data_IF_208020199814
#
_entry.id   IF_208020199814
#
_cell.length_a   1.000
_cell.length_b   1.000
_cell.length_c   1.000
_cell.angle_alpha   90.00
_cell.angle_beta   90.00
_cell.angle_gamma   90.00
#
_symmetry.space_group_name_H-M   'P 1'
#
loop_
_entity.id
_entity.type
_entity.pdbx_description
1 polymer ?
#
# COMPACT_ATOMS: atom_id res chain seq x y z
N UNK A 1 21.50 8.86 -7.81
CA UNK A 1 20.74 7.59 -7.77
C UNK A 1 20.23 7.05 -6.40
N UNK A 2 18.98 7.23 -5.87
CA UNK A 2 18.88 6.93 -4.26
C UNK A 2 18.28 5.83 -4.03
N UNK A 3 19.38 5.12 -3.54
CA UNK A 3 18.97 3.95 -2.71
C UNK A 3 18.24 4.35 -1.35
N UNK A 4 17.10 4.03 -1.45
CA UNK A 4 15.86 4.28 -0.24
C UNK A 4 16.09 2.54 0.40
N UNK A 5 16.63 3.03 1.47
CA UNK A 5 16.99 1.81 3.10
C UNK A 5 15.48 2.05 3.55
N UNK A 6 14.21 1.36 3.50
CA UNK A 6 13.10 0.97 4.82
C UNK A 6 13.39 0.14 5.49
N UNK A 7 14.20 0.59 6.54
CA UNK A 7 14.60 0.05 7.91
C UNK A 7 13.44 -0.91 8.35
N UNK A 8 12.10 -0.40 8.67
CA UNK A 8 10.96 -0.64 9.47
C UNK A 8 9.55 -0.64 8.60
N UNK A 9 8.33 -1.09 8.30
CA UNK A 9 7.39 -1.19 7.53
C UNK A 9 6.19 -0.45 8.59
N UNK A 10 6.10 0.69 7.59
CA UNK A 10 4.63 1.77 8.23
C UNK A 10 3.74 0.89 9.03
N UNK A 11 3.37 1.14 10.28
CA UNK A 11 2.89 -0.03 11.38
C UNK A 11 1.11 1.04 11.64
N UNK A 12 1.10 2.19 10.46
CA UNK A 12 0.16 3.62 11.04
C UNK A 12 -1.06 3.65 9.99
N UNK A 13 -0.72 2.27 9.14
CA UNK A 13 -1.74 2.30 8.10
C UNK A 13 -1.91 1.04 7.35
N UNK A 14 -2.74 0.93 6.03
CA UNK A 14 -3.12 -0.17 5.16
C UNK A 14 -1.69 0.33 4.44
N UNK A 15 -1.15 -0.81 3.93
CA UNK A 15 0.19 -1.07 3.12
C UNK A 15 -0.49 -1.02 1.62
N UNK A 16 -0.25 -0.80 0.27
CA UNK A 16 -0.39 -1.35 -0.59
C UNK A 16 0.79 -1.60 -1.36
N UNK A 17 0.52 -3.22 -2.11
CA UNK A 17 1.97 -3.90 -2.69
C UNK A 17 1.42 -3.72 -4.18
N UNK A 18 2.54 -3.46 -4.58
CA UNK A 18 2.56 -3.18 -6.34
C UNK A 18 3.10 -5.01 -6.89
N UNK A 19 2.55 -5.56 -7.66
CA UNK A 19 3.30 -6.30 -8.48
C UNK A 19 3.67 -6.36 -9.52
N UNK A 20 5.08 -6.34 -10.16
CA UNK A 20 5.97 -5.60 -10.80
C UNK A 20 7.06 -6.71 -12.19
N UNK A 21 6.71 -6.64 -13.30
CA UNK A 21 7.32 -7.54 -13.62
C UNK A 21 8.18 -6.75 -14.89
N UNK A 22 8.40 -5.59 -14.37
CA UNK A 22 9.76 -4.53 -15.21
C UNK A 22 10.26 -3.92 -14.05
N UNK A 23 11.53 -3.50 -13.82
CA UNK A 23 12.01 -2.43 -13.41
C UNK A 23 12.00 -1.13 -13.81
N UNK A 24 11.48 -1.13 -15.03
CA UNK A 24 11.36 0.28 -15.46
C UNK A 24 9.63 0.72 -14.63
N UNK A 25 8.97 0.22 -14.47
CA UNK A 25 7.69 0.02 -13.84
C UNK A 25 7.60 0.91 -12.55
N UNK A 26 9.17 0.66 -11.66
CA UNK A 26 9.07 0.95 -10.10
C UNK A 26 8.87 2.61 -9.78
N UNK A 27 9.30 3.43 -10.50
CA UNK A 27 9.16 4.59 -10.20
C UNK A 27 7.83 5.09 -10.26
N UNK A 28 7.36 4.67 -11.35
CA UNK A 28 5.72 4.84 -11.53
C UNK A 28 5.10 4.19 -10.18
N UNK A 29 5.32 3.13 -9.79
CA UNK A 29 4.64 2.33 -8.90
C UNK A 29 4.76 3.40 -7.12
N UNK A 30 6.07 3.38 -7.12
CA UNK A 30 5.93 4.17 -6.27
C UNK A 30 5.32 5.56 -5.90
N UNK A 31 5.81 6.13 -6.98
CA UNK A 31 4.83 7.59 -7.56
C UNK A 31 3.30 7.49 -7.20
N UNK A 32 2.40 6.12 -7.68
CA UNK A 32 1.46 5.99 -7.39
C UNK A 32 0.95 5.69 -6.06
N UNK A 33 2.13 5.79 -5.01
CA UNK A 33 1.97 4.97 -3.68
C UNK A 33 1.67 3.90 -2.90
N UNK A 34 2.78 3.15 -3.77
CA UNK A 34 3.31 1.40 -3.45
C UNK A 34 3.99 1.86 -1.92
N UNK A 35 3.82 0.94 -1.15
CA UNK A 35 4.72 0.77 0.04
C UNK A 35 5.67 -0.45 0.11
N UNK A 36 5.09 -1.40 -0.64
CA UNK A 36 5.91 -2.49 -1.40
C UNK A 36 5.77 -2.78 -2.27
N UNK A 37 6.68 -3.13 -3.12
CA UNK A 37 6.91 -3.77 -4.38
C UNK A 37 7.38 -5.10 -4.71
N UNK A 38 6.78 -6.08 -5.15
CA UNK A 38 7.19 -7.50 -5.66
C UNK A 38 7.52 -7.23 -7.10
N UNK A 39 8.27 -8.30 -7.59
CA UNK A 39 8.89 -8.25 -8.54
C UNK A 39 9.03 -10.02 -8.98
N UNK A 40 8.55 -10.33 -10.39
CA UNK A 40 8.73 -11.55 -11.11
C UNK A 40 10.26 -11.70 -11.74
N UNK A 41 10.73 -11.56 -10.70
CA UNK A 41 12.27 -12.13 -11.35
C UNK A 41 13.58 -12.20 -10.13
N UNK A 42 14.62 -12.51 -10.40
CA UNK A 42 15.59 -13.47 -9.96
C UNK A 42 16.82 -12.15 -9.04
N UNK A 43 15.56 -11.25 -9.21
CA UNK A 43 16.38 -9.78 -8.12
C UNK A 43 16.48 -10.65 -6.86
N UNK A 44 18.04 -11.12 -5.96
CA UNK A 44 18.45 -11.34 -5.07
C UNK A 44 18.15 -9.96 -4.05
N UNK A 45 16.91 -9.49 -3.71
CA UNK A 45 16.31 -8.53 -2.72
C UNK A 45 16.27 -9.21 -1.43
N UNK A 46 16.72 -7.93 -0.26
CA UNK A 46 17.06 -8.33 1.06
C UNK A 46 15.57 -8.72 1.57
N UNK A 47 15.38 -9.34 2.25
CA UNK A 47 14.00 -10.13 2.72
C UNK A 47 13.55 -8.97 3.75
N UNK A 48 12.08 -8.82 3.47
CA UNK A 48 11.47 -7.99 4.70
C UNK A 48 11.71 -8.05 6.17
N UNK A 49 11.88 -7.44 7.22
CA UNK A 49 12.34 -7.47 8.30
C UNK A 49 11.08 -8.18 8.90
N UNK A 50 10.57 -8.23 8.77
CA UNK A 50 8.94 -8.67 9.47
C UNK A 50 8.04 -9.63 8.14
N UNK A 51 7.10 -11.03 8.23
CA UNK A 51 6.15 -11.34 7.43
C UNK A 51 4.92 -10.37 7.71
N UNK A 52 4.55 -10.18 6.29
CA UNK A 52 3.26 -9.61 5.89
C UNK A 52 2.29 -10.01 5.71
N UNK A 53 0.77 -10.13 6.21
CA UNK A 53 -0.56 -10.83 5.66
C UNK A 53 -0.87 -9.79 4.14
N UNK A 54 -0.69 -10.28 3.27
CA UNK A 54 -1.23 -9.48 2.27
C UNK A 54 -2.36 -10.04 1.58
N UNK A 55 -3.07 -9.00 1.66
CA UNK A 55 -5.26 -10.06 0.81
C UNK A 55 -4.67 -9.18 -0.17
N UNK A 56 -4.54 -10.52 -1.73
CA UNK A 56 -4.72 -10.22 -3.06
C UNK A 56 -5.58 -10.10 -3.48
N UNK A 57 -6.19 -8.58 -4.21
CA UNK A 57 -6.89 -8.35 -4.86
C UNK A 57 -7.20 -8.60 -6.16
N UNK A 58 -8.42 -9.75 -6.64
CA UNK A 58 -8.10 -10.16 -8.24
C UNK A 58 -8.60 -9.18 -9.14
N UNK A 59 -7.43 -9.45 -9.88
CA UNK A 59 -7.53 -8.44 -11.55
C UNK A 59 -9.62 -8.59 -12.11
N UNK A 60 -10.11 -7.56 -12.23
CA UNK A 60 -11.27 -7.74 -12.96
C UNK A 60 -11.87 -6.10 -13.69
N UNK A 61 -13.17 -6.19 -13.31
CA UNK A 61 -13.58 -4.72 -13.37
C UNK A 61 -13.40 -4.08 -11.92
N UNK A 62 -12.59 -2.90 -12.55
CA UNK A 62 -12.69 -1.89 -11.96
C UNK A 62 -13.58 -1.67 -10.16
N UNK A 63 -14.96 -1.22 -10.41
CA UNK A 63 -15.63 -1.34 -9.29
C UNK A 63 -15.54 -2.73 -8.60
N UNK A 64 -15.22 -4.02 -9.01
CA UNK A 64 -15.44 -4.79 -8.19
C UNK A 64 -14.14 -4.84 -7.57
N UNK A 65 -13.16 -4.53 -8.20
CA UNK A 65 -11.57 -4.31 -7.62
C UNK A 65 -11.52 -3.75 -6.15
N UNK A 66 -11.94 -2.33 -6.44
CA UNK A 66 -12.13 -1.47 -5.50
C UNK A 66 -12.85 -2.10 -4.18
N UNK A 67 -14.27 -2.38 -4.50
CA UNK A 67 -15.20 -2.92 -3.90
C UNK A 67 -14.56 -3.82 -3.04
N UNK A 68 -13.68 -4.67 -3.49
CA UNK A 68 -12.88 -6.00 -2.64
C UNK A 68 -11.83 -5.39 -1.74
N UNK A 69 -10.67 -4.26 -2.15
CA UNK A 69 -10.05 -4.02 -2.13
C UNK A 69 -10.58 -2.73 -0.22
N UNK A 70 -12.00 -2.28 -0.97
CA UNK A 70 -12.39 -1.37 0.28
C UNK A 70 -13.10 -2.49 1.82
N UNK A 71 -13.62 -3.93 1.39
CA UNK A 71 -14.12 -4.58 1.93
C UNK A 71 -12.78 -5.26 3.31
N UNK A 72 -11.87 -5.32 2.03
CA UNK A 72 -10.34 -6.06 2.93
C UNK A 72 -9.77 -5.05 3.79
N UNK A 73 -9.33 -3.59 3.58
CA UNK A 73 -9.02 -2.79 4.05
C UNK A 73 -10.18 -2.56 5.49
N UNK A 74 -11.67 -2.49 5.42
CA UNK A 74 -12.29 -2.15 6.34
C UNK A 74 -12.49 -3.54 7.53
N UNK A 75 -11.91 -4.80 7.03
CA UNK A 75 -11.72 -6.00 7.53
C UNK A 75 -10.53 -6.02 8.16
N UNK A 76 -9.92 -5.27 8.70
CA UNK A 76 -8.26 -4.91 9.02
C UNK A 76 -7.11 -5.44 8.38
N UNK A 77 -7.10 -5.51 6.81
CA UNK A 77 -6.35 -6.64 6.22
C UNK A 77 -4.74 -5.41 6.43
N UNK A 78 -3.34 -6.37 6.79
CA UNK A 78 -2.13 -5.34 6.68
C UNK A 78 -1.77 -4.50 5.88
N UNK A 79 -2.18 -5.58 4.36
CA UNK A 79 -1.67 -5.12 3.22
C UNK A 79 -2.28 -5.30 2.49
N UNK A 80 -3.05 -4.82 1.03
CA UNK A 80 -3.46 -5.32 -0.05
C UNK A 80 -2.54 -5.41 -1.53
N UNK A 81 -2.62 -6.22 -1.89
CA UNK A 81 -2.36 -6.27 -3.60
C UNK A 81 -3.57 -6.00 -4.45
N UNK A 82 -2.83 -4.74 -5.27
CA UNK A 82 -3.28 -4.16 -6.00
C UNK A 82 -2.81 -3.71 -7.67
N UNK A 83 -3.62 -4.71 -8.78
CA UNK A 83 -3.08 -4.62 -10.20
C UNK A 83 -2.92 -2.77 -10.25
N UNK A 84 -4.13 -1.71 -10.02
CA UNK A 84 -3.57 -0.36 -9.88
C UNK A 84 -3.45 0.26 -8.66
N UNK A 85 -2.23 0.69 -8.25
CA UNK A 85 -1.78 1.21 -7.16
C UNK A 85 -2.48 2.10 -6.66
N UNK A 86 -2.61 3.18 -7.83
CA UNK A 86 -2.81 4.44 -7.45
C UNK A 86 -4.73 4.44 -6.97
N UNK A 87 -5.23 3.92 -7.70
CA UNK A 87 -6.86 3.94 -7.10
C UNK A 87 -6.94 2.95 -5.42
N UNK A 88 -6.32 1.93 -5.95
CA UNK A 88 -5.94 1.17 -4.16
C UNK A 88 -5.51 2.10 -3.46
N UNK A 89 -4.42 3.18 -3.38
CA UNK A 89 -3.87 3.82 -2.31
C UNK A 89 -5.36 4.73 -1.89
N UNK A 90 -5.74 5.41 -3.36
CA UNK A 90 -7.29 6.33 -2.69
C UNK A 90 -8.00 5.09 -1.69
N UNK A 91 -8.26 4.12 -2.36
CA UNK A 91 -9.38 3.77 -1.72
C UNK A 91 -9.04 2.89 -0.19
N UNK A 92 -8.07 2.97 0.10
CA UNK A 92 -7.37 2.76 1.38
C UNK A 92 -7.33 4.25 2.48
N UNK A 93 -7.14 4.61 1.54
CA UNK A 93 -6.88 6.37 2.39
C UNK A 93 -8.40 6.75 2.58
N UNK A 94 -9.63 6.45 2.03
CA UNK A 94 -10.27 6.91 1.87
C UNK A 94 -11.15 6.08 3.08
N UNK A 95 -10.59 4.79 3.43
CA UNK A 95 -11.33 3.80 4.46
C UNK A 95 -10.57 3.92 5.96
N UNK A 96 -9.36 4.99 5.76
CA UNK A 96 -8.36 5.15 6.78
C UNK A 96 -9.28 5.99 7.55
N UNK A 97 -10.32 7.23 6.49
CA UNK A 97 -10.71 8.20 7.02
C UNK A 97 -11.95 8.27 7.63
N UNK A 98 -13.00 7.52 6.87
CA UNK A 98 -13.97 6.70 7.22
C UNK A 98 -13.73 6.23 8.92
N UNK A 99 -12.75 5.57 8.93
CA UNK A 99 -13.03 4.59 10.04
C UNK A 99 -12.10 5.31 11.35
N UNK A 100 -11.72 6.90 10.80
CA UNK A 100 -10.87 7.36 11.74
C UNK A 100 -9.49 6.71 12.25
N UNK A 101 -9.16 6.20 11.80
CA UNK A 101 -7.16 5.96 11.44
C UNK A 101 -6.36 5.81 10.84
N UNK A 102 -7.24 7.32 9.88
CA UNK A 102 -6.05 8.13 9.34
C UNK A 102 -5.02 8.78 10.16
N UNK A 103 -3.94 9.13 10.40
CA UNK A 103 -2.99 9.95 11.36
C UNK A 103 -3.48 11.03 10.90
N UNK A 104 -3.21 12.04 12.31
CA UNK A 104 -3.34 13.05 11.49
C UNK A 104 -2.35 14.09 10.74
N UNK A 105 -2.52 14.50 9.79
CA UNK A 105 -1.55 15.32 9.10
C UNK A 105 -1.20 16.24 10.18
N UNK A 106 -1.21 16.88 11.19
CA UNK A 106 -0.58 17.86 11.63
C UNK A 106 -1.48 17.64 12.90
N UNK A 107 -0.89 17.32 14.10
CA UNK A 107 -1.45 17.79 15.28
C UNK A 107 -1.30 19.30 16.09
N UNK A 108 -2.04 20.33 16.61
CA UNK A 108 -2.01 21.53 17.01
C UNK A 108 -2.86 21.60 17.87
N UNK A 109 -2.38 21.61 19.07
CA UNK A 109 -2.73 22.06 20.32
C UNK A 109 -2.63 23.74 20.76
N UNK A 110 -3.71 24.29 20.39
CA UNK A 110 -4.38 25.48 20.61
C UNK A 110 -4.78 25.65 22.63
N UNK A 111 -3.94 26.05 23.44
CA UNK A 111 -4.14 26.25 24.23
C UNK A 111 -4.34 27.72 24.56
N UNK A 112 -5.41 28.20 25.55
CA UNK A 112 -5.87 29.52 25.50
C UNK A 112 -5.72 29.86 27.61
#
# INVERSE_FOLDING_TARGET
MNRFRVTELPKDRVLVVAHLTSADALAQAVSDGADVVEFDGDLELPSLPETLDVVTIPAGDEDFTLAAATVAAMSGARAVRASDVRQARKVVEMVASVTGTRPPVRAMRALA
#
